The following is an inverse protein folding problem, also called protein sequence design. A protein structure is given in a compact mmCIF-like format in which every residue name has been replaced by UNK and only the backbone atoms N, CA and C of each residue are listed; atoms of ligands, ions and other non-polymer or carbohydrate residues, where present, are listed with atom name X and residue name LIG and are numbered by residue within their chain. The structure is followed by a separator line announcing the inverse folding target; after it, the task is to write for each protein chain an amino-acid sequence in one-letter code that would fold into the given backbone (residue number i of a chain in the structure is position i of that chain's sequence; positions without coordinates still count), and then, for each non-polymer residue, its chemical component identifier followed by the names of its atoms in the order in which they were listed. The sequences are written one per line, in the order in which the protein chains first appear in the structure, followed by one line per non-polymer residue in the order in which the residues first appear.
data_IF_324306084193
#
_entry.id   IF_324306084193
#
_cell.length_a   1.000
_cell.length_b   1.000
_cell.length_c   1.000
_cell.angle_alpha   90.00
_cell.angle_beta   90.00
_cell.angle_gamma   90.00
#
_symmetry.space_group_name_H-M   'P 1'
#
loop_
_entity.id
_entity.type
_entity.pdbx_description
1 polymer ?
#
# COMPACT_ATOMS: atom_id res chain seq x y z
N UNK A 1 -3.40 -16.47 -3.79
CA UNK A 1 -2.13 -16.36 -3.23
C UNK A 1 -2.68 -16.08 -1.98
N UNK A 2 -1.74 -16.37 -0.84
CA UNK A 2 -1.67 -15.71 0.74
C UNK A 2 -1.26 -14.38 0.52
N UNK A 3 -2.29 -13.45 0.74
CA UNK A 3 -1.93 -12.23 1.05
C UNK A 3 -0.89 -12.26 2.45
N UNK A 4 -0.12 -11.28 2.64
CA UNK A 4 0.81 -11.13 3.84
C UNK A 4 0.86 -9.89 4.27
N UNK A 5 0.52 -9.97 5.78
CA UNK A 5 0.27 -8.40 6.30
C UNK A 5 1.03 -8.42 7.19
N UNK A 6 2.36 -6.97 6.95
CA UNK A 6 3.21 -6.76 8.30
C UNK A 6 2.09 -6.81 9.64
N UNK A 7 2.81 -7.16 10.56
CA UNK A 7 2.54 -6.94 12.27
C UNK A 7 3.20 -5.45 12.39
N UNK A 8 2.66 -4.77 13.24
CA UNK A 8 3.38 -3.72 13.93
C UNK A 8 4.59 -3.61 14.15
N UNK A 9 4.94 -4.80 14.67
CA UNK A 9 6.77 -4.84 14.82
C UNK A 9 7.55 -5.08 14.23
N UNK A 10 6.88 -5.98 12.89
CA UNK A 10 7.34 -5.83 11.61
C UNK A 10 7.56 -4.53 10.61
N UNK A 11 6.83 -3.47 10.51
CA UNK A 11 6.42 -2.29 10.36
C UNK A 11 7.51 -1.74 10.89
N UNK A 12 8.20 -1.68 12.95
CA UNK A 12 9.13 -0.88 13.15
C UNK A 12 10.88 -1.52 12.85
N UNK A 13 10.75 -2.85 12.53
CA UNK A 13 11.87 -3.35 11.28
C UNK A 13 12.45 -2.67 10.69
N UNK A 14 11.94 -1.85 9.55
CA UNK A 14 11.92 -0.74 8.44
C UNK A 14 13.35 0.44 9.06
N UNK A 15 13.02 0.89 11.00
CA UNK A 15 13.63 1.77 11.15
C UNK A 15 14.62 1.59 12.50
N UNK A 16 14.07 0.32 12.97
CA UNK A 16 15.49 0.26 13.34
C UNK A 16 16.24 -0.36 13.61
N UNK A 17 16.13 -1.51 12.68
CA UNK A 17 17.19 -2.12 11.93
C UNK A 17 18.34 -2.75 12.37
N UNK A 18 17.39 -3.41 13.71
CA UNK A 18 18.25 -4.48 14.92
C UNK A 18 18.61 -5.70 13.94
N UNK A 19 19.80 -5.97 14.01
CA UNK A 19 20.49 -7.33 12.92
C UNK A 19 19.86 -8.46 13.27
N UNK A 20 19.58 -8.86 14.65
CA UNK A 20 18.82 -10.44 15.14
C UNK A 20 17.50 -10.27 15.00
N UNK A 21 16.77 -8.83 15.28
CA UNK A 21 15.45 -8.84 14.34
C UNK A 21 15.07 -9.34 13.31
N UNK A 22 15.99 -8.58 12.46
CA UNK A 22 16.20 -8.70 10.91
C UNK A 22 16.64 -10.17 10.52
N UNK A 23 17.51 -10.62 11.41
CA UNK A 23 17.37 -12.16 11.24
C UNK A 23 16.38 -13.22 11.12
N UNK A 24 15.28 -12.65 12.41
CA UNK A 24 14.42 -13.79 12.79
C UNK A 24 12.74 -13.19 11.97
N UNK A 25 13.26 -11.97 11.21
CA UNK A 25 12.04 -11.57 10.29
C UNK A 25 12.18 -12.49 8.66
N UNK A 26 13.96 -12.53 8.85
CA UNK A 26 14.07 -12.99 7.28
C UNK A 26 14.17 -14.46 7.19
N UNK A 27 14.35 -15.11 8.68
CA UNK A 27 13.66 -16.70 8.88
C UNK A 27 12.29 -16.71 8.43
N UNK A 28 11.22 -16.21 9.10
CA UNK A 28 9.78 -15.92 8.77
C UNK A 28 9.51 -16.05 7.73
N UNK A 29 10.42 -15.27 6.54
CA UNK A 29 9.66 -14.61 5.18
C UNK A 29 10.74 -15.35 4.26
N UNK A 30 11.48 -16.54 4.56
CA UNK A 30 12.56 -17.00 3.58
C UNK A 30 11.68 -17.78 2.49
N UNK A 31 10.78 -18.36 2.74
CA UNK A 31 9.89 -19.25 1.49
C UNK A 31 9.43 -18.22 0.35
N UNK A 32 8.63 -16.79 0.53
CA UNK A 32 8.17 -15.64 0.18
C UNK A 32 9.80 -15.05 -0.41
N UNK A 33 10.61 -15.25 0.11
CA UNK A 33 11.55 -14.12 -0.06
C UNK A 33 12.54 -15.11 -1.13
N UNK A 34 12.79 -16.02 -1.06
CA UNK A 34 13.23 -17.40 -2.34
C UNK A 34 12.47 -16.76 -3.33
N UNK A 35 11.08 -16.64 -3.44
CA UNK A 35 10.20 -16.96 -4.42
C UNK A 35 9.77 -15.84 -5.35
N UNK A 36 10.36 -14.66 -4.71
CA UNK A 36 10.73 -13.71 -5.58
C UNK A 36 11.92 -13.55 -5.55
N UNK A 37 13.16 -14.31 -5.43
CA UNK A 37 14.59 -14.34 -5.35
C UNK A 37 15.38 -12.87 -4.99
N UNK A 38 14.76 -12.89 -4.14
CA UNK A 38 15.03 -11.57 -2.64
C UNK A 38 16.66 -12.21 -1.74
N UNK A 39 17.43 -11.63 -2.01
CA UNK A 39 18.83 -11.35 -1.26
C UNK A 39 18.69 -10.91 0.18
N UNK A 40 18.97 -11.50 1.05
CA UNK A 40 19.15 -10.05 2.56
C UNK A 40 20.12 -9.10 2.49
N UNK A 41 20.64 -9.06 1.49
CA UNK A 41 21.52 -8.00 1.44
C UNK A 41 20.81 -6.74 0.66
N UNK A 42 19.82 -6.67 0.06
CA UNK A 42 19.00 -5.61 -0.03
C UNK A 42 18.23 -4.95 1.29
N UNK A 43 18.31 -3.45 0.17
CA UNK A 43 17.64 -2.40 1.49
C UNK A 43 15.94 -3.26 2.08
N UNK A 44 16.16 -3.08 3.64
CA UNK A 44 14.60 -3.37 3.77
C UNK A 44 13.38 -3.19 3.27
N UNK A 45 13.55 -2.03 3.15
CA UNK A 45 12.22 -1.22 2.42
C UNK A 45 11.92 -1.76 0.95
N UNK A 46 12.84 -2.67 0.00
CA UNK A 46 12.72 -3.25 -1.26
C UNK A 46 11.67 -4.46 -0.63
N UNK A 47 12.88 -5.21 0.18
CA UNK A 47 11.91 -6.57 0.79
C UNK A 47 10.63 -6.19 1.16
N UNK A 48 10.56 -5.74 1.88
CA UNK A 48 8.81 -4.89 2.74
C UNK A 48 8.46 -5.17 1.37
N UNK A 49 8.75 -4.03 0.52
CA UNK A 49 7.70 -4.35 -0.57
C UNK A 49 7.25 -5.36 -1.15
N UNK A 50 8.13 -5.95 -2.01
CA UNK A 50 7.77 -7.31 -1.77
C UNK A 50 6.67 -8.44 -1.58
N UNK A 51 7.27 -8.18 -0.09
CA UNK A 51 6.14 -9.51 0.75
C UNK A 51 5.06 -8.77 1.20
N UNK A 52 5.19 -7.17 1.64
CA UNK A 52 3.34 -6.62 1.83
C UNK A 52 2.88 -5.89 1.13
N UNK A 53 3.49 -5.29 -0.03
CA UNK A 53 3.08 -4.16 -0.78
C UNK A 53 2.08 -4.40 -1.47
N UNK A 54 0.95 -3.77 -2.11
CA UNK A 54 0.02 -3.48 -2.93
C UNK A 54 0.77 -3.24 -4.29
N UNK A 55 0.73 -3.92 -5.35
CA UNK A 55 1.44 -3.79 -6.73
C UNK A 55 0.32 -3.11 -7.28
N UNK A 56 0.26 -1.82 -8.19
CA UNK A 56 -0.59 -1.24 -9.03
C UNK A 56 0.22 -1.26 -10.19
N UNK A 57 0.26 -1.51 -11.80
CA UNK A 57 0.61 -1.63 -13.34
C UNK A 57 -0.50 -0.13 -13.57
N UNK A 58 0.14 0.31 -14.63
CA UNK A 58 -0.56 1.19 -15.28
C UNK A 58 -1.88 0.89 -15.78
N UNK A 59 -1.97 -0.60 -16.28
CA UNK A 59 -2.83 -1.06 -16.89
C UNK A 59 -4.02 -1.56 -16.18
N UNK A 60 -3.47 -1.59 -15.19
CA UNK A 60 -5.01 -2.06 -14.38
C UNK A 60 -5.82 -1.45 -14.82
N UNK A 61 -7.32 -2.17 -14.33
CA UNK A 61 -8.71 -1.59 -14.37
C UNK A 61 -9.22 -1.20 -12.89
N UNK A 62 -9.41 0.12 -12.81
CA UNK A 62 -9.53 1.20 -11.89
C UNK A 62 -10.93 0.11 -11.02
N UNK A 63 -11.76 -0.76 -10.99
CA UNK A 63 -12.13 -1.12 -10.20
C UNK A 63 -11.32 -2.67 -9.60
N UNK A 64 -9.85 -3.20 -10.10
CA UNK A 64 -9.49 -3.95 -9.68
C UNK A 64 -8.41 -3.65 -8.72
N UNK A 65 -7.83 -1.85 -8.96
CA UNK A 65 -7.10 -1.45 -8.10
C UNK A 65 -7.48 -1.01 -6.89
N UNK A 66 -9.60 -1.30 -6.79
CA UNK A 66 -10.01 -1.06 -5.13
C UNK A 66 -9.77 -2.38 -4.65
N UNK A 67 -9.96 -3.32 -5.36
CA UNK A 67 -9.96 -4.83 -5.18
C UNK A 67 -8.68 -5.24 -4.37
N UNK A 68 -7.43 -4.68 -5.11
CA UNK A 68 -6.19 -5.38 -4.45
C UNK A 68 -6.22 -4.35 -3.10
N UNK A 69 -6.78 -3.53 -3.08
CA UNK A 69 -6.53 -2.84 -1.79
C UNK A 69 -7.38 -3.78 -0.25
N UNK A 70 -8.71 -3.92 -0.75
CA UNK A 70 -9.56 -4.22 -0.01
C UNK A 70 -8.91 -5.46 -0.06
N UNK A 71 -7.86 -6.49 -0.65
CA UNK A 71 -7.53 -7.42 -0.08
C UNK A 71 -6.44 -7.63 1.68
N UNK A 72 -5.86 -6.41 0.99
CA UNK A 72 -5.33 -6.02 2.56
C UNK A 72 -6.30 -5.75 3.86
N UNK A 73 -7.31 -5.21 3.37
CA UNK A 73 -8.53 -4.81 4.65
C UNK A 73 -9.62 -6.13 4.61
N UNK A 74 -9.67 -7.16 5.12
CA UNK A 74 -10.44 -8.41 5.12
C UNK A 74 -11.63 -8.22 5.87
N UNK A 75 -11.45 -7.49 7.25
CA UNK A 75 -12.45 -7.31 7.88
C UNK A 75 -13.13 -5.90 7.51
N UNK A 76 -12.69 -5.56 6.57
CA UNK A 76 -13.67 -4.23 6.22
C UNK A 76 -14.70 -4.66 4.94
N UNK A 77 -15.51 -4.31 4.90
CA UNK A 77 -16.45 -4.82 3.61
C UNK A 77 -16.74 -4.00 2.53
N UNK A 78 -15.55 -4.29 1.48
CA UNK A 78 -15.03 -3.31 0.11
C UNK A 78 -15.70 -3.83 -0.81
N UNK A 79 -16.19 -3.19 -1.81
CA UNK A 79 -16.41 -3.18 -2.75
C UNK A 79 -16.93 -2.59 -4.28
N UNK A 80 -16.83 -2.56 -5.58
CA UNK A 80 -16.54 -1.77 -6.42
C UNK A 80 -17.09 -1.91 -7.74
N UNK A 81 -17.64 -1.22 -8.01
CA UNK A 81 -18.67 -1.73 -9.40
C UNK A 81 -18.55 -0.07 -10.16
N UNK A 82 -18.32 -0.63 -11.41
CA UNK A 82 -18.53 0.08 -12.54
C UNK A 82 -18.98 0.46 -13.44
N UNK A 83 -19.65 1.88 -13.25
CA UNK A 83 -20.59 3.49 -13.72
C UNK A 83 -20.11 3.76 -14.57
N UNK A 84 -21.60 4.16 -15.79
CA UNK A 84 -21.32 5.20 -16.92
C UNK A 84 -20.06 6.43 -16.69
N UNK A 85 -20.01 6.64 -14.89
CA UNK A 85 -19.42 7.67 -14.88
C UNK A 85 -17.94 7.38 -13.90
N UNK A 86 -17.97 6.70 -13.80
CA UNK A 86 -16.30 5.87 -13.18
C UNK A 86 -16.86 5.08 -11.84
N UNK A 87 -16.64 4.95 -10.80
CA UNK A 87 -16.78 3.81 -9.91
C UNK A 87 -17.59 4.19 -8.52
N UNK A 88 -18.36 3.00 -8.42
CA UNK A 88 -19.32 3.05 -6.87
C UNK A 88 -18.65 2.10 -6.37
N UNK A 89 -18.40 2.22 -5.30
CA UNK A 89 -17.38 2.22 -4.39
C UNK A 89 -18.45 1.76 -2.80
N UNK A 90 -18.58 0.84 -2.51
CA UNK A 90 -18.65 0.28 -0.98
C UNK A 90 -17.82 0.27 0.21
N UNK A 91 -17.92 0.91 1.17
CA UNK A 91 -16.98 0.81 2.43
C UNK A 91 -17.71 0.87 3.53
N UNK A 92 -17.56 -0.86 4.34
CA UNK A 92 -18.85 -1.06 5.00
C UNK A 92 -19.95 -0.84 4.41
N UNK A 93 -21.01 -0.05 5.45
CA UNK A 93 -21.97 0.16 5.20
C UNK A 93 -22.74 1.67 4.02
N UNK A 94 -21.35 2.47 3.88
CA UNK A 94 -21.51 3.45 3.13
C UNK A 94 -20.45 3.35 1.90
N UNK A 95 -21.71 3.89 0.41
CA UNK A 95 -21.41 4.14 -0.60
C UNK A 95 -21.10 5.77 -1.19
N UNK A 96 -20.05 5.52 -2.08
CA UNK A 96 -19.01 6.75 -2.42
C UNK A 96 -19.03 6.21 -4.27
N UNK A 97 -19.42 7.27 -4.63
CA UNK A 97 -19.07 7.60 -6.34
C UNK A 97 -17.67 8.29 -6.56
N UNK A 98 -16.70 7.40 -7.07
CA UNK A 98 -15.19 8.04 -7.94
C UNK A 98 -15.74 8.61 -9.35
N UNK A 99 -15.64 9.90 -9.57
CA UNK A 99 -15.41 10.04 -10.71
C UNK A 99 -14.29 10.37 -11.75
N UNK A 100 -14.60 9.47 -13.06
CA UNK A 100 -13.33 8.80 -13.74
C UNK A 100 -13.69 10.07 -15.06
N UNK A 101 -12.43 10.11 -15.86
CA UNK A 101 -12.67 10.39 -16.95
C UNK A 101 -12.20 9.26 -18.13
N UNK A 102 -12.28 8.12 -17.88
CA UNK A 102 -12.12 7.10 -18.78
C UNK A 102 -10.55 7.41 -19.34
N UNK A 103 -9.29 7.81 -18.54
CA UNK A 103 -8.18 8.00 -19.41
C UNK A 103 -6.95 7.49 -18.70
N UNK A 104 -6.23 7.26 -18.79
CA UNK A 104 -5.09 6.66 -18.21
C UNK A 104 -4.22 7.08 -16.95
N UNK A 105 -4.84 8.67 -16.62
CA UNK A 105 -4.73 9.17 -15.30
C UNK A 105 -6.05 8.81 -14.13
N UNK A 106 -6.88 8.23 -14.51
CA UNK A 106 -7.56 8.04 -13.65
C UNK A 106 -7.12 7.16 -12.76
N UNK A 107 -6.51 6.05 -12.41
CA UNK A 107 -5.71 5.24 -11.31
C UNK A 107 -4.92 6.24 -10.46
N UNK A 108 -4.77 7.26 -10.61
CA UNK A 108 -4.27 7.90 -9.60
C UNK A 108 -5.83 8.83 -9.27
N UNK A 109 -6.49 9.32 -9.33
CA UNK A 109 -8.01 9.55 -9.19
C UNK A 109 -8.27 8.41 -8.06
N UNK A 110 -8.27 7.19 -8.86
CA UNK A 110 -9.06 6.07 -7.53
C UNK A 110 -8.19 5.45 -6.77
N UNK A 111 -6.97 5.81 -6.86
CA UNK A 111 -5.94 5.33 -5.33
C UNK A 111 -6.07 6.83 -4.50
N UNK A 112 -5.92 7.93 -5.14
CA UNK A 112 -6.36 9.31 -4.23
C UNK A 112 -7.77 8.66 -3.54
N UNK A 113 -8.70 9.06 -4.01
CA UNK A 113 -10.67 8.81 -4.07
C UNK A 113 -10.58 7.06 -3.27
N UNK A 114 -9.72 6.22 -2.77
CA UNK A 114 -10.13 5.22 -2.02
C UNK A 114 -9.17 5.61 -0.53
N UNK A 115 -7.88 6.21 -0.83
CA UNK A 115 -7.15 6.60 0.26
C UNK A 115 -7.99 7.79 1.03
N UNK A 116 -8.55 8.40 0.75
CA UNK A 116 -9.65 9.20 1.39
C UNK A 116 -11.57 8.51 2.17
N UNK A 117 -11.74 7.88 0.88
CA UNK A 117 -13.13 7.33 1.36
C UNK A 117 -12.24 6.10 3.07
N UNK A 118 -11.39 5.11 3.17
CA UNK A 118 -11.32 4.64 4.13
C UNK A 118 -10.30 5.29 5.23
N UNK A 119 -9.51 6.58 5.20
CA UNK A 119 -9.15 7.37 5.77
C UNK A 119 -9.43 7.47 7.39
N UNK A 120 -10.59 7.48 7.63
CA UNK A 120 -11.07 6.86 9.16
C UNK A 120 -10.22 5.91 10.13
N UNK A 121 -10.25 4.56 9.23
CA UNK A 121 -9.30 3.25 9.37
C UNK A 121 -8.11 3.46 9.25
N UNK A 122 -8.21 3.86 8.07
CA UNK A 122 -6.42 2.98 6.78
C UNK A 122 -5.81 4.68 6.54
N UNK A 123 -4.60 4.58 6.28
CA UNK A 123 -4.16 5.16 5.01
C UNK A 123 -2.94 4.45 4.15
N UNK A 124 -3.40 4.81 3.13
CA UNK A 124 -2.64 3.99 1.80
C UNK A 124 -0.91 5.29 1.99
N UNK A 125 -0.05 4.41 1.94
CA UNK A 125 1.02 5.40 1.37
C UNK A 125 1.67 4.84 0.09
N UNK A 126 2.79 5.43 -0.79
CA UNK A 126 3.29 4.59 -1.96
C UNK A 126 5.25 4.57 -1.01
N UNK A 127 5.53 3.50 -1.89
CA UNK A 127 7.11 3.26 -1.71
C UNK A 127 7.82 4.31 -2.08
N UNK A 128 8.36 5.16 -1.72
CA UNK A 128 9.16 5.76 -2.64
C UNK A 128 10.21 5.19 -3.61
N UNK A 129 10.51 4.31 -3.44
CA UNK A 129 11.71 3.15 -4.34
C UNK A 129 11.08 3.00 -5.45
N UNK A 130 9.49 2.86 -5.36
CA UNK A 130 8.38 2.59 -6.80
C UNK A 130 8.32 4.21 -7.54
N UNK A 131 8.41 4.90 -7.09
CA UNK A 131 7.34 6.45 -7.90
C UNK A 131 7.53 6.43 -8.82
N UNK A 132 9.24 6.31 -9.54
CA UNK A 132 9.49 6.45 -10.85
C UNK A 132 9.06 5.22 -11.37
N UNK A 133 8.71 4.32 -11.08
CA UNK A 133 8.51 3.73 -11.89
C UNK A 133 7.40 2.93 -12.36
N UNK A 134 6.80 2.23 -13.55
CA UNK A 134 5.60 1.97 -14.34
C UNK A 134 4.61 1.56 -13.30
N UNK A 135 5.21 0.56 -12.65
CA UNK A 135 4.37 -0.17 -11.64
C UNK A 135 4.73 0.55 -10.39
N UNK A 136 3.47 0.91 -9.39
CA UNK A 136 3.55 1.63 -8.25
C UNK A 136 3.30 0.54 -7.27
N UNK A 137 4.32 0.57 -6.07
CA UNK A 137 3.54 -0.19 -4.86
C UNK A 137 3.68 0.48 -3.49
N UNK A 138 2.09 0.19 -3.14
CA UNK A 138 1.68 1.19 -1.72
C UNK A 138 1.75 0.53 -0.59
N UNK A 139 1.70 0.88 0.34
CA UNK A 139 1.61 0.30 2.07
C UNK A 139 0.60 0.60 2.52
N UNK A 140 -0.77 -0.36 2.66
CA UNK A 140 -2.03 -0.01 3.38
C UNK A 140 -1.64 -0.52 4.87
N UNK A 141 -2.00 0.81 5.97
CA UNK A 141 -2.01 0.60 7.47
C UNK A 141 -2.89 1.07 8.22
N UNK A 142 -3.45 0.63 9.24
CA UNK A 142 -4.16 1.33 9.97
C UNK A 142 -4.05 2.83 10.46
N UNK A 143 -4.43 3.58 10.51
CA UNK A 143 -3.84 5.21 10.88
C UNK A 143 -3.30 5.23 11.79
N UNK A 144 -3.71 4.47 12.90
CA UNK A 144 -3.20 4.75 14.06
C UNK A 144 -1.52 4.22 13.86
N UNK A 145 -1.30 3.56 12.83
CA UNK A 145 0.49 3.00 13.15
C UNK A 145 0.85 3.77 12.29
N UNK A 146 0.16 4.18 11.39
CA UNK A 146 1.12 5.81 11.03
C UNK A 146 1.56 6.51 11.65
N UNK A 147 0.77 6.95 12.32
CA UNK A 147 0.86 8.09 13.84
C UNK A 147 2.01 7.22 14.54
N UNK A 148 1.84 6.32 15.02
CA UNK A 148 2.80 5.74 15.98
C UNK A 148 4.41 5.74 15.23
N UNK A 149 4.28 5.44 14.21
CA UNK A 149 5.42 4.82 13.34
C UNK A 149 6.15 6.20 12.87
N UNK A 150 5.34 7.94 12.66
CA UNK A 150 5.48 9.14 12.57
C UNK A 150 6.19 9.34 13.76
N UNK A 151 5.47 9.06 14.64
CA UNK A 151 6.33 9.72 16.58
C UNK A 151 7.49 9.14 16.98
N UNK A 152 7.70 8.00 16.20
CA UNK A 152 8.82 7.45 17.01
C UNK A 152 9.70 7.35 15.74
N UNK A 153 9.40 7.30 14.26
CA UNK A 153 10.83 7.59 13.75
C UNK A 153 11.19 8.92 13.01
N UNK A 154 9.85 9.25 12.36
CA UNK A 154 9.60 10.90 11.62
C UNK A 154 10.41 11.11 10.20
N UNK A 155 11.49 11.35 10.30
CA UNK A 155 11.68 11.77 8.87
C UNK A 155 12.36 10.32 8.40
N UNK A 156 12.83 9.43 8.90
CA UNK A 156 12.97 7.85 8.58
C UNK A 156 11.67 7.43 7.84
N UNK A 157 10.51 7.54 8.63
CA UNK A 157 9.04 7.13 7.52
C UNK A 157 9.12 8.47 6.65
N UNK A 158 9.42 9.88 6.27
CA UNK A 158 9.17 9.91 5.30
C UNK A 158 9.90 9.82 4.27
N UNK A 159 11.24 9.15 4.39
CA UNK A 159 12.20 8.50 3.55
C UNK A 159 12.03 7.41 2.57
N UNK A 160 10.94 6.85 2.98
CA UNK A 160 10.38 5.45 2.86
C UNK A 160 9.35 5.52 2.08
N UNK A 161 8.27 6.27 2.69
CA UNK A 161 6.88 6.31 1.82
C UNK A 161 6.68 7.79 1.93
N UNK A 162 6.22 7.79 0.25
CA UNK A 162 5.31 9.04 0.12
C UNK A 162 3.74 9.05 0.62
N UNK A 163 3.13 10.26 1.25
CA UNK A 163 1.88 10.06 1.50
C UNK A 163 1.45 10.92 0.41
N UNK A 164 0.08 9.93 0.13
CA UNK A 164 -0.54 9.97 -1.29
C UNK A 164 -1.79 11.79 -0.77
N UNK A 165 -1.50 12.65 -0.99
CA UNK A 165 -2.06 14.03 -1.32
C UNK A 165 -2.72 14.18 -2.54
N UNK A 166 -3.80 15.13 -1.92
CA UNK A 166 -5.22 15.68 -3.74
C UNK A 166 -3.57 16.12 -4.95
N UNK A 167 -2.44 17.00 -4.73
CA UNK A 167 -1.95 17.40 -5.95
C UNK A 167 -0.81 16.44 -6.04
N UNK A 168 -0.61 15.17 -5.50
CA UNK A 168 0.22 14.42 -5.33
C UNK A 168 0.26 13.95 -7.04
N UNK A 169 1.30 14.09 -8.08
CA UNK A 169 1.21 13.63 -9.50
C UNK A 169 2.45 12.63 -9.51
N UNK A 170 1.76 11.32 -9.69
CA UNK A 170 2.74 9.84 -10.04
C UNK A 170 3.45 10.45 -12.10
N UNK A 171 4.20 9.95 -12.00
CA UNK A 171 5.02 10.16 -13.48
C UNK A 171 4.58 8.97 -14.08
#
# INVERSE_FOLDING_TARGET
MKINKPDFNECVLLFESEQEALDLFFEKYKEEMNRHSLEKDLPPDIIFSYLFGVVVDWREYDSDIIKYFSEYIPEKNVSADETDRGLKVMYDRSSFDIKLSFSGADRYITIRSFNEIISSDYEIRLFDSSFYSDTHVFLILPKSWWNDLENRFGEKVSGIFTVITEGLDFP
#
